data_IF_768556632591
#
_entry.id   IF_768556632591
#
_cell.length_a   1.000
_cell.length_b   1.000
_cell.length_c   1.000
_cell.angle_alpha   90.00
_cell.angle_beta   90.00
_cell.angle_gamma   90.00
#
_symmetry.space_group_name_H-M   'P 1'
#
loop_
_entity.id
_entity.type
_entity.pdbx_description
1 polymer ?
#
# COMPACT_ATOMS: atom_id res chain seq x y z
N UNK A 1 -17.15 -9.17 -43.03
CA UNK A 1 -16.13 -9.61 -42.24
C UNK A 1 -15.56 -11.04 -42.29
N UNK A 2 -14.35 -11.31 -43.21
CA UNK A 2 -14.14 -12.63 -43.10
C UNK A 2 -13.14 -13.06 -42.66
N UNK A 3 -13.28 -13.99 -41.56
CA UNK A 3 -12.40 -14.39 -40.75
C UNK A 3 -11.19 -14.97 -41.65
N UNK A 4 -10.05 -14.97 -40.98
CA UNK A 4 -8.87 -15.65 -41.97
C UNK A 4 -8.41 -16.53 -41.57
N UNK A 5 -8.26 -17.54 -42.22
CA UNK A 5 -7.26 -18.99 -41.47
C UNK A 5 -6.57 -18.97 -39.95
N UNK A 6 -5.46 -18.13 -40.42
CA UNK A 6 -5.31 -17.70 -38.71
C UNK A 6 -5.53 -17.08 -38.12
N UNK A 7 -7.02 -16.54 -37.80
CA UNK A 7 -7.82 -16.11 -37.14
C UNK A 7 -7.71 -17.10 -36.23
N UNK A 8 -8.51 -18.31 -37.20
CA UNK A 8 -9.26 -19.16 -36.30
C UNK A 8 -8.18 -20.22 -35.48
N UNK A 9 -6.81 -20.51 -36.39
CA UNK A 9 -6.03 -20.83 -35.36
C UNK A 9 -5.64 -20.41 -34.23
N UNK A 10 -5.20 -18.83 -34.45
CA UNK A 10 -4.95 -18.30 -32.50
C UNK A 10 -6.57 -18.29 -32.07
N UNK A 11 -7.42 -18.27 -32.27
CA UNK A 11 -8.65 -18.31 -31.08
C UNK A 11 -8.15 -19.67 -30.62
N UNK A 12 -8.07 -20.97 -31.50
CA UNK A 12 -7.95 -22.65 -31.39
C UNK A 12 -7.35 -22.59 -30.17
N UNK A 13 -5.81 -22.12 -30.53
CA UNK A 13 -4.73 -22.09 -29.66
C UNK A 13 -4.95 -21.24 -28.32
N UNK A 14 -5.75 -20.32 -28.28
CA UNK A 14 -6.28 -19.03 -27.02
C UNK A 14 -7.27 -20.14 -26.38
N UNK A 15 -8.13 -20.63 -27.10
CA UNK A 15 -9.58 -21.42 -26.26
C UNK A 15 -8.42 -22.70 -25.71
N UNK A 16 -7.35 -23.12 -26.32
CA UNK A 16 -6.83 -24.20 -25.77
C UNK A 16 -6.38 -24.28 -24.38
N UNK A 17 -5.01 -22.82 -25.04
CA UNK A 17 -4.46 -22.70 -23.35
C UNK A 17 -5.46 -22.08 -22.43
N UNK A 18 -6.22 -21.57 -22.12
CA UNK A 18 -7.34 -21.14 -21.32
C UNK A 18 -7.73 -22.53 -20.50
N UNK A 19 -8.22 -23.79 -21.53
CA UNK A 19 -8.97 -24.52 -20.75
C UNK A 19 -7.56 -25.44 -20.12
N UNK A 20 -6.74 -25.48 -20.42
CA UNK A 20 -5.23 -26.07 -19.78
C UNK A 20 -5.26 -25.41 -18.34
N UNK A 21 -5.13 -23.99 -18.76
CA UNK A 21 -4.88 -22.93 -17.49
C UNK A 21 -5.86 -23.45 -16.03
N UNK A 22 -7.31 -23.13 -16.39
CA UNK A 22 -8.20 -23.18 -15.56
C UNK A 22 -8.70 -24.55 -15.04
N UNK A 23 -7.87 -25.91 -15.87
CA UNK A 23 -8.23 -27.08 -15.07
C UNK A 23 -6.53 -27.22 -14.09
N UNK A 24 -5.82 -26.12 -14.48
CA UNK A 24 -4.61 -25.97 -13.60
C UNK A 24 -5.50 -25.16 -12.20
N UNK A 25 -6.09 -24.29 -12.73
CA UNK A 25 -6.37 -23.72 -11.36
C UNK A 25 -7.38 -24.27 -10.47
N UNK A 26 -8.27 -25.21 -11.13
CA UNK A 26 -9.38 -25.96 -10.52
C UNK A 26 -8.30 -26.81 -8.85
N UNK A 27 -7.38 -27.49 -9.68
CA UNK A 27 -6.55 -28.68 -9.31
C UNK A 27 -5.98 -27.61 -7.97
N UNK A 28 -5.75 -26.26 -8.33
CA UNK A 28 -5.02 -25.97 -7.11
C UNK A 28 -5.67 -25.41 -5.94
N UNK A 29 -6.75 -24.91 -6.97
CA UNK A 29 -8.04 -24.31 -5.22
C UNK A 29 -8.48 -25.75 -4.75
N UNK A 30 -8.76 -27.25 -5.34
CA UNK A 30 -9.10 -28.25 -4.35
C UNK A 30 -7.75 -28.17 -3.59
N UNK A 31 -6.76 -28.11 -3.72
CA UNK A 31 -5.89 -28.49 -2.82
C UNK A 31 -5.46 -27.78 -1.51
N UNK A 32 -5.80 -26.27 -1.86
CA UNK A 32 -6.32 -25.24 -1.04
C UNK A 32 -7.36 -25.40 -0.66
N UNK A 33 -8.83 -26.14 -0.54
CA UNK A 33 -9.71 -26.12 0.33
C UNK A 33 -8.89 -27.21 1.19
N UNK A 34 -8.69 -28.74 0.61
CA UNK A 34 -8.22 -29.41 1.57
C UNK A 34 -7.14 -29.07 2.71
N UNK A 35 -5.74 -27.86 2.09
CA UNK A 35 -5.37 -27.33 3.28
C UNK A 35 -6.20 -27.28 4.38
N UNK A 36 -6.82 -26.24 3.50
CA UNK A 36 -7.94 -25.18 4.40
C UNK A 36 -8.81 -26.08 5.73
N UNK A 37 -9.48 -27.36 4.75
CA UNK A 37 -9.71 -28.47 6.35
C UNK A 37 -8.95 -28.61 7.02
N UNK A 38 -8.05 -29.02 6.53
CA UNK A 38 -6.68 -29.30 7.33
C UNK A 38 -6.39 -28.78 8.55
N UNK A 39 -6.28 -27.55 8.47
CA UNK A 39 -6.21 -26.15 9.14
C UNK A 39 -7.44 -25.85 10.10
N UNK A 40 -8.06 -26.54 9.46
CA UNK A 40 -9.37 -26.01 10.33
C UNK A 40 -9.69 -24.36 10.39
N UNK A 41 -10.61 -24.12 11.51
CA UNK A 41 -10.73 -22.38 11.70
C UNK A 41 -9.66 -21.58 12.10
N UNK A 42 -8.52 -21.76 12.39
CA UNK A 42 -7.64 -21.19 12.48
C UNK A 42 -7.17 -20.01 12.32
N UNK A 43 -7.06 -18.81 12.60
CA UNK A 43 -6.85 -17.25 12.09
C UNK A 43 -5.20 -18.08 11.03
N UNK A 44 -5.01 -17.59 10.27
CA UNK A 44 -3.85 -17.74 9.09
C UNK A 44 -3.15 -16.47 9.10
N UNK A 45 -2.24 -16.27 10.46
CA UNK A 45 -0.89 -15.27 10.41
C UNK A 45 0.23 -15.86 9.36
N UNK A 46 0.21 -14.39 8.29
CA UNK A 46 1.49 -14.19 7.56
C UNK A 46 2.68 -13.34 8.19
N UNK A 47 3.51 -13.65 7.89
CA UNK A 47 5.00 -12.68 8.23
C UNK A 47 5.10 -11.45 7.21
N UNK A 48 6.01 -10.75 7.27
CA UNK A 48 5.85 -9.84 6.82
C UNK A 48 6.70 -10.23 4.93
N UNK A 49 7.16 -11.32 4.66
CA UNK A 49 7.83 -11.95 3.34
C UNK A 49 6.51 -12.88 2.92
N UNK A 50 5.47 -13.00 3.36
CA UNK A 50 4.26 -13.90 2.91
C UNK A 50 3.30 -13.13 2.38
N UNK A 51 3.13 -11.64 3.32
CA UNK A 51 2.50 -10.64 2.82
C UNK A 51 2.51 -10.00 1.73
N UNK A 52 4.24 -9.61 1.41
CA UNK A 52 4.97 -8.96 0.30
C UNK A 52 4.28 -10.19 -0.78
N UNK A 53 4.49 -11.52 -1.47
CA UNK A 53 4.48 -11.87 -2.02
C UNK A 53 2.96 -12.39 -2.70
N UNK A 54 1.91 -12.11 -1.33
CA UNK A 54 0.83 -12.54 -1.69
C UNK A 54 -0.26 -11.16 -1.80
N UNK A 55 0.95 -9.68 -1.39
CA UNK A 55 -0.25 -8.28 -2.03
C UNK A 55 0.29 -8.55 -3.59
N UNK A 56 1.69 -8.45 -3.92
CA UNK A 56 2.16 -8.48 -5.29
C UNK A 56 1.24 -9.39 -6.07
N UNK A 57 1.21 -10.16 -5.80
CA UNK A 57 0.25 -11.70 -6.48
C UNK A 57 -1.44 -10.68 -6.73
N UNK A 58 -1.46 -10.18 -5.90
CA UNK A 58 -2.98 -9.38 -5.71
C UNK A 58 -3.14 -8.58 -6.75
N UNK A 59 -2.35 -7.67 -6.83
CA UNK A 59 -1.87 -6.44 -7.55
C UNK A 59 -2.09 -6.88 -8.81
N UNK A 60 -1.42 -7.99 -9.62
CA UNK A 60 -1.24 -8.30 -10.83
C UNK A 60 -2.73 -9.08 -11.36
N UNK A 61 -3.74 -9.17 -10.37
CA UNK A 61 -4.76 -9.80 -10.68
C UNK A 61 -5.81 -8.78 -10.16
N UNK A 62 -5.98 -7.89 -9.93
CA UNK A 62 -6.91 -7.02 -9.95
C UNK A 62 -7.73 -6.78 -8.58
N UNK A 63 -8.27 -5.90 -8.04
CA UNK A 63 -9.11 -5.79 -7.44
C UNK A 63 -11.10 -6.07 -7.83
N UNK A 64 -11.14 -6.25 -8.68
CA UNK A 64 -12.37 -7.04 -8.62
C UNK A 64 -12.67 -8.34 -8.94
N UNK A 65 -11.68 -8.50 -9.85
CA UNK A 65 -11.33 -10.13 -10.02
C UNK A 65 -10.99 -10.63 -8.53
N UNK A 66 -10.14 -9.90 -7.60
CA UNK A 66 -10.27 -10.47 -6.33
C UNK A 66 -11.41 -10.92 -5.95
N UNK A 67 -12.62 -9.55 -5.81
CA UNK A 67 -13.98 -9.68 -4.97
C UNK A 67 -14.88 -10.82 -5.11
N UNK A 68 -14.50 -11.29 -6.33
CA UNK A 68 -15.73 -12.54 -6.88
C UNK A 68 -14.68 -13.93 -6.25
N UNK A 69 -13.28 -14.33 -6.08
CA UNK A 69 -12.75 -15.44 -6.25
C UNK A 69 -12.89 -15.22 -4.39
N UNK A 70 -13.60 -14.92 -3.66
CA UNK A 70 -13.70 -15.68 -1.87
C UNK A 70 -12.29 -15.77 -1.29
N UNK A 71 -11.63 -14.30 -1.47
CA UNK A 71 -9.77 -14.75 -1.06
C UNK A 71 -9.74 -15.23 0.34
N UNK A 72 -8.54 -15.76 0.70
CA UNK A 72 -8.54 -15.89 2.09
C UNK A 72 -8.17 -14.82 3.11
N UNK A 73 -7.54 -13.30 2.44
CA UNK A 73 -8.18 -12.02 2.60
C UNK A 73 -8.78 -11.46 2.20
N UNK A 74 -9.58 -10.23 3.02
CA UNK A 74 -10.21 -9.44 2.37
C UNK A 74 -9.41 -8.29 1.04
N UNK A 75 -9.86 -8.37 -0.15
CA UNK A 75 -9.11 -7.30 -1.23
C UNK A 75 -8.43 -6.03 -0.66
N UNK A 76 -9.16 -5.54 -0.06
CA UNK A 76 -8.90 -4.24 0.77
C UNK A 76 -7.43 -4.67 1.65
N UNK A 77 -7.50 -5.66 2.72
CA UNK A 77 -6.24 -5.73 3.55
C UNK A 77 -5.23 -6.07 2.36
N UNK A 78 -5.10 -6.85 1.06
CA UNK A 78 -4.04 -7.07 0.11
C UNK A 78 -3.63 -5.90 -0.64
N UNK A 79 -4.76 -4.84 -0.60
CA UNK A 79 -3.91 -3.88 -1.06
C UNK A 79 -3.32 -2.71 -0.09
N UNK A 80 -3.72 -3.01 1.01
CA UNK A 80 -3.24 -1.95 1.91
C UNK A 80 -1.79 -2.91 2.12
N UNK A 81 -2.00 -3.78 2.49
CA UNK A 81 -0.37 -4.37 2.42
C UNK A 81 0.56 -4.09 1.18
N UNK A 82 0.53 -3.97 -0.28
CA UNK A 82 0.99 -3.65 -1.35
C UNK A 82 1.45 -2.07 -1.29
N UNK A 83 0.45 -0.91 -0.70
CA UNK A 83 0.86 0.25 -0.29
C UNK A 83 1.53 0.61 0.79
N UNK A 84 1.58 -0.11 1.95
CA UNK A 84 2.88 0.20 3.12
C UNK A 84 3.80 -0.31 1.95
N UNK A 85 3.69 -1.75 1.84
CA UNK A 85 5.58 -2.37 0.98
C UNK A 85 6.27 -0.70 -0.39
N UNK A 86 5.28 -0.09 -0.85
CA UNK A 86 5.90 1.00 -0.97
C UNK A 86 6.47 1.76 -0.98
N UNK A 87 5.12 2.54 0.55
CA UNK A 87 5.54 3.63 1.46
C UNK A 87 7.03 2.84 1.75
N UNK A 88 7.35 1.58 2.59
CA UNK A 88 8.39 1.40 2.97
C UNK A 88 9.69 1.17 2.10
N UNK A 89 9.32 1.16 0.71
CA UNK A 89 10.20 1.41 -0.14
C UNK A 89 11.06 2.39 -0.54
N UNK A 90 9.79 3.79 -0.32
CA UNK A 90 10.42 5.57 -0.03
C UNK A 90 9.92 5.90 0.93
N UNK A 91 10.61 5.40 2.22
CA UNK A 91 10.54 5.64 3.30
C UNK A 91 11.59 6.33 3.31
N UNK A 92 11.95 7.62 2.82
CA UNK A 92 12.87 8.45 2.82
C UNK A 92 13.54 8.89 4.39
N UNK A 93 13.32 8.43 5.76
CA UNK A 93 12.83 8.90 7.34
C UNK A 93 14.42 7.98 7.26
N UNK A 94 14.96 7.02 6.91
CA UNK A 94 16.41 7.31 7.04
C UNK A 94 17.79 7.82 6.53
N UNK A 95 17.20 9.46 5.53
CA UNK A 95 17.83 9.48 4.71
C UNK A 95 17.65 11.27 5.34
N UNK A 96 16.50 11.50 5.99
CA UNK A 96 15.95 12.33 6.49
C UNK A 96 17.16 12.52 7.84
N UNK A 97 17.94 13.75 7.53
CA UNK A 97 18.97 14.38 8.51
C UNK A 97 18.28 14.54 10.25
N UNK A 98 18.45 14.27 10.76
CA UNK A 98 18.21 14.70 12.31
C UNK A 98 17.46 16.19 11.85
N UNK A 99 16.23 16.26 12.62
CA UNK A 99 15.73 17.86 12.36
C UNK A 99 16.37 18.43 13.53
N UNK A 100 17.42 19.11 12.82
CA UNK A 100 18.52 19.99 13.40
C UNK A 100 17.94 20.73 14.70
N UNK A 101 18.90 21.13 15.71
CA UNK A 101 18.51 21.64 16.87
C UNK A 101 17.53 22.97 16.75
N UNK A 102 16.67 22.97 17.53
CA UNK A 102 16.29 24.42 17.54
C UNK A 102 17.14 25.84 17.10
N UNK A 103 17.19 26.37 16.68
CA UNK A 103 18.18 27.52 15.81
C UNK A 103 18.49 28.11 17.90
N UNK A 104 19.79 28.06 17.68
CA UNK A 104 20.32 28.74 18.83
C UNK A 104 19.35 29.81 19.37
N UNK A 105 19.03 30.96 18.52
CA UNK A 105 18.49 32.31 19.15
C UNK A 105 16.85 32.37 18.91
N UNK A 106 16.12 30.82 18.78
CA UNK A 106 15.24 30.30 18.92
C UNK A 106 14.05 30.66 20.54
N UNK A 107 14.80 30.65 21.51
CA UNK A 107 14.54 31.01 22.69
C UNK A 107 14.78 32.59 23.27
N UNK A 108 16.10 33.03 22.86
CA UNK A 108 16.05 34.43 22.68
C UNK A 108 14.77 35.11 22.11
N UNK A 109 14.57 34.79 21.05
CA UNK A 109 13.46 35.75 20.34
C UNK A 109 12.47 35.50 20.63
N UNK A 110 11.91 34.01 21.10
CA UNK A 110 10.97 33.78 21.97
C UNK A 110 10.64 34.63 22.91
N UNK A 111 11.79 34.59 23.92
CA UNK A 111 11.91 35.49 25.27
C UNK A 111 11.42 36.50 24.95
N UNK A 112 11.99 37.21 23.95
CA UNK A 112 12.23 38.64 23.46
C UNK A 112 10.82 38.86 22.72
N UNK A 113 9.65 38.30 21.75
CA UNK A 113 8.42 38.04 21.43
C UNK A 113 7.38 38.45 22.69
N UNK A 114 7.86 37.76 23.78
CA UNK A 114 6.92 37.44 24.94
C UNK A 114 7.16 38.73 26.03
N UNK A 115 8.29 39.64 26.01
CA UNK A 115 8.56 40.48 26.69
C UNK A 115 7.82 41.58 25.58
N UNK A 116 7.93 41.71 24.39
CA UNK A 116 7.11 42.67 24.23
C UNK A 116 5.89 42.98 23.65
N UNK A 117 4.88 42.01 24.39
CA UNK A 117 3.69 41.51 24.03
C UNK A 117 3.31 41.79 25.34
N UNK A 118 4.02 41.75 26.09
CA UNK A 118 3.87 42.00 27.79
C UNK A 118 4.01 43.50 28.53
N UNK A 119 5.00 44.14 27.70
CA UNK A 119 5.39 45.54 27.77
C UNK A 119 4.35 46.47 27.04
N UNK A 120 3.62 45.88 26.25
CA UNK A 120 2.96 46.81 24.95
C UNK A 120 1.54 45.70 24.73
N UNK A 121 0.46 45.64 25.75
CA UNK A 121 -0.85 44.85 25.29
C UNK A 121 -1.43 45.09 24.12
N UNK A 122 -1.27 46.25 24.00
CA UNK A 122 -1.93 46.41 21.97
C UNK A 122 -1.22 46.25 21.39
N UNK A 123 0.26 45.93 21.43
CA UNK A 123 0.88 45.26 19.75
C UNK A 123 0.38 44.00 19.35
N UNK A 124 -0.32 43.88 18.28
CA UNK A 124 -0.46 42.52 17.59
C UNK A 124 0.56 42.32 17.01
N UNK A 125 0.69 40.72 16.29
CA UNK A 125 1.48 39.88 15.58
C UNK A 125 2.27 41.17 14.97
N UNK A 126 1.67 41.67 13.82
CA UNK A 126 2.14 42.06 12.66
C UNK A 126 3.46 43.61 13.34
N UNK A 127 2.88 44.12 14.46
CA UNK A 127 3.94 45.39 14.98
C UNK A 127 4.96 44.67 15.70
N UNK A 128 4.34 43.51 16.55
CA UNK A 128 5.81 42.70 17.03
C UNK A 128 6.99 42.40 16.03
N UNK A 129 5.92 41.83 14.94
CA UNK A 129 7.11 41.50 13.99
C UNK A 129 8.10 42.25 13.18
N UNK A 130 7.43 43.43 13.11
CA UNK A 130 8.18 45.00 12.49
C UNK A 130 9.38 45.30 13.17
N UNK A 131 9.17 44.80 14.56
CA UNK A 131 10.40 45.51 15.86
C UNK A 131 11.52 43.90 15.97
N UNK A 132 11.05 42.78 15.50
CA UNK A 132 12.14 41.92 15.71
C UNK A 132 13.02 42.08 14.42
#
# INVERSE_FOLDING_TARGET
>A
MTWTPWQFIMVALAGWVNRQQQEIIEYLREENRILREKLGHKRIILNDAQKRRLATAAMKVGKDLLRQFGTLFSPATLIKWHRMLIARKYDGSGRRGKRGPLPAKANMIRDLVLRMAADNPDWGYGHIHGEL
#
